data_IF_924427197990
#
_entry.id   IF_924427197990
#
_cell.length_a   1.000
_cell.length_b   1.000
_cell.length_c   1.000
_cell.angle_alpha   90.00
_cell.angle_beta   90.00
_cell.angle_gamma   90.00
#
_symmetry.space_group_name_H-M   'P 1'
#
loop_
_entity.id
_entity.type
_entity.pdbx_description
1 polymer ?
#
# COMPACT_ATOMS: atom_id res chain seq x y z
N UNK A 1 -11.38 -2.06 -23.51
CA UNK A 1 -10.04 -2.51 -23.83
C UNK A 1 -9.08 -2.46 -22.68
N UNK A 2 -9.87 -2.45 -21.19
CA UNK A 2 -9.52 -2.03 -19.89
C UNK A 2 -10.32 -2.90 -18.97
N UNK A 3 -9.79 -3.84 -18.55
CA UNK A 3 -10.32 -5.09 -17.36
C UNK A 3 -9.11 -5.88 -16.69
N UNK A 4 -7.97 -5.23 -16.50
CA UNK A 4 -6.90 -6.05 -16.30
C UNK A 4 -6.74 -4.86 -14.81
N UNK A 5 -7.65 -5.06 -14.33
CA UNK A 5 -6.94 -4.53 -12.82
C UNK A 5 -5.97 -5.07 -12.00
N UNK A 6 -5.33 -6.07 -12.46
CA UNK A 6 -4.56 -7.14 -12.01
C UNK A 6 -5.52 -8.07 -10.69
N UNK A 7 -4.75 -7.96 -9.74
CA UNK A 7 -4.78 -8.60 -8.62
C UNK A 7 -5.65 -7.54 -7.36
N UNK A 8 -6.23 -6.22 -7.99
CA UNK A 8 -7.36 -5.40 -7.55
C UNK A 8 -8.95 -5.62 -8.21
N UNK A 9 -9.81 -5.35 -7.18
CA UNK A 9 -11.11 -4.75 -8.22
C UNK A 9 -11.42 -3.48 -8.60
N UNK A 10 -12.09 -3.76 -9.54
CA UNK A 10 -12.86 -2.74 -10.43
C UNK A 10 -13.10 -1.39 -9.32
N UNK A 11 -13.40 -1.80 -8.22
CA UNK A 11 -13.94 -0.71 -7.63
C UNK A 11 -12.83 0.36 -6.60
N UNK A 12 -12.63 1.06 -7.59
CA UNK A 12 -11.50 2.40 -7.03
C UNK A 12 -10.45 1.57 -6.79
N UNK A 13 -9.46 1.45 -7.64
CA UNK A 13 -8.44 0.17 -7.54
C UNK A 13 -6.75 1.86 -7.76
N UNK A 14 -6.06 1.86 -6.94
CA UNK A 14 -5.01 2.03 -7.00
C UNK A 14 -4.48 2.73 -8.72
N UNK A 15 -4.24 4.17 -8.78
CA UNK A 15 -3.54 4.86 -10.06
C UNK A 15 -2.79 4.95 -10.61
N UNK A 16 -2.55 3.91 -11.70
CA UNK A 16 -1.81 3.45 -12.01
C UNK A 16 -0.05 4.49 -12.47
N UNK A 17 -1.20 5.58 -13.20
CA UNK A 17 -0.01 6.94 -13.07
C UNK A 17 0.23 7.60 -11.80
N UNK A 18 -0.36 7.58 -10.79
CA UNK A 18 0.34 7.99 -9.60
C UNK A 18 1.63 6.67 -9.08
N UNK A 19 0.85 5.14 -9.77
CA UNK A 19 2.27 4.51 -8.87
C UNK A 19 3.34 5.09 -9.92
N UNK A 20 3.42 5.20 -10.95
CA UNK A 20 4.43 5.53 -11.95
C UNK A 20 5.21 6.87 -12.00
N UNK A 21 4.68 7.96 -10.80
CA UNK A 21 5.54 8.64 -10.26
C UNK A 21 6.52 8.30 -9.59
N UNK A 22 6.63 7.65 -8.55
CA UNK A 22 7.72 6.48 -8.17
C UNK A 22 9.02 6.10 -9.00
N UNK A 23 10.26 7.16 -8.87
CA UNK A 23 11.37 6.76 -9.55
C UNK A 23 12.11 6.06 -8.53
N UNK A 24 11.90 4.96 -7.38
CA UNK A 24 12.61 3.77 -6.86
C UNK A 24 13.65 5.03 -6.12
N UNK A 25 13.72 6.00 -5.49
CA UNK A 25 15.15 7.00 -5.19
C UNK A 25 15.59 6.57 -3.89
N UNK A 26 14.60 6.00 -2.86
CA UNK A 26 14.51 5.68 -1.56
C UNK A 26 14.68 6.91 -0.69
N UNK A 27 14.25 8.20 -0.87
CA UNK A 27 14.09 9.34 0.09
C UNK A 27 12.96 9.22 1.16
N UNK A 28 12.33 8.47 0.79
CA UNK A 28 11.02 8.17 2.00
C UNK A 28 11.10 7.02 2.69
N UNK A 29 12.58 6.47 2.21
CA UNK A 29 12.86 5.01 3.86
C UNK A 29 12.99 6.18 5.00
N UNK A 30 14.19 6.76 5.30
CA UNK A 30 14.39 7.04 6.56
C UNK A 30 13.30 8.56 7.25
N UNK A 31 12.35 8.77 5.97
CA UNK A 31 11.32 9.43 6.32
C UNK A 31 9.47 8.22 7.16
N UNK A 32 10.23 7.22 7.41
CA UNK A 32 8.72 5.97 7.31
C UNK A 32 9.62 5.14 8.56
N UNK A 33 8.61 5.44 9.57
CA UNK A 33 9.36 4.83 10.82
C UNK A 33 8.87 3.51 11.13
N UNK A 34 8.53 3.12 10.42
CA UNK A 34 8.01 1.56 10.01
C UNK A 34 9.04 1.13 9.80
N UNK A 35 9.58 1.65 8.64
CA UNK A 35 11.36 1.44 8.06
C UNK A 35 12.40 1.72 8.96
N UNK A 36 11.85 2.69 9.68
CA UNK A 36 13.33 2.84 10.49
C UNK A 36 13.42 1.63 11.45
N UNK A 37 11.84 1.21 12.32
CA UNK A 37 12.03 0.26 13.28
C UNK A 37 12.45 -1.04 12.95
N UNK A 38 11.44 -1.86 11.46
CA UNK A 38 11.89 -3.01 11.22
C UNK A 38 13.02 -3.43 10.56
N UNK A 39 13.29 -1.93 9.46
CA UNK A 39 14.20 -2.24 8.27
C UNK A 39 14.14 -3.10 7.14
N UNK A 40 12.37 -3.85 7.39
CA UNK A 40 12.27 -4.48 6.29
C UNK A 40 11.24 -3.54 4.89
N UNK A 41 11.99 -3.42 3.67
CA UNK A 41 12.08 -2.77 2.60
C UNK A 41 10.17 -2.63 2.18
N UNK A 42 9.67 -4.27 2.06
CA UNK A 42 7.91 -4.19 2.04
C UNK A 42 7.33 -3.37 2.72
N UNK A 43 7.64 -3.28 4.18
CA UNK A 43 7.32 -2.07 5.25
C UNK A 43 7.20 -0.81 4.77
N UNK A 44 7.90 -0.18 3.80
CA UNK A 44 8.46 1.37 3.97
C UNK A 44 7.22 1.69 2.33
N UNK A 45 7.48 2.76 2.53
CA UNK A 45 6.30 3.16 1.57
C UNK A 45 7.09 3.21 0.35
N UNK A 46 7.98 2.71 -0.27
CA UNK A 46 8.54 2.97 -1.91
C UNK A 46 8.57 1.27 -1.91
N UNK A 47 8.80 0.09 -0.65
CA UNK A 47 8.46 -0.91 -0.60
C UNK A 47 6.74 -1.63 -1.13
N UNK A 48 5.49 -0.51 -0.25
CA UNK A 48 4.28 -0.56 -1.06
C UNK A 48 3.83 0.13 -1.67
N UNK A 49 4.36 1.01 -2.62
CA UNK A 49 3.87 1.13 -3.72
C UNK A 49 4.63 0.28 -5.10
N UNK A 50 5.71 -0.24 -4.40
CA UNK A 50 6.38 -1.29 -5.30
C UNK A 50 5.29 -2.52 -5.02
N UNK A 51 4.73 -3.13 -4.04
CA UNK A 51 3.67 -4.01 -3.94
C UNK A 51 2.42 -3.50 -4.51
N UNK A 52 2.20 -2.81 -4.91
CA UNK A 52 0.81 -2.07 -5.61
C UNK A 52 0.83 -1.96 -7.00
N UNK A 53 1.91 -1.72 -7.51
CA UNK A 53 2.65 -1.84 -8.76
C UNK A 53 2.68 -3.21 -9.28
N UNK A 54 3.00 -4.39 -8.56
CA UNK A 54 3.18 -5.68 -9.43
C UNK A 54 2.05 -6.32 -9.19
N UNK A 55 1.23 -5.91 -7.99
CA UNK A 55 -0.21 -6.21 -7.83
C UNK A 55 -1.53 -6.03 -9.18
N UNK A 56 -1.28 -4.57 -9.61
CA UNK A 56 -2.25 -3.87 -10.69
C UNK A 56 -1.49 -4.75 -11.66
N UNK A 57 -0.38 -5.05 -12.08
CA UNK A 57 0.60 -5.52 -13.15
C UNK A 57 -0.03 -7.12 -13.24
N UNK A 58 -0.49 -7.71 -12.49
CA UNK A 58 -0.64 -9.17 -12.06
C UNK A 58 -0.34 -9.86 -11.50
N UNK A 59 1.19 -9.62 -11.20
CA UNK A 59 2.21 -10.43 -10.99
C UNK A 59 2.30 -10.27 -9.78
N UNK A 60 1.36 -10.44 -8.58
CA UNK A 60 1.48 -10.54 -6.96
C UNK A 60 -0.05 -10.60 -6.82
N UNK A 61 -0.53 -11.75 -5.76
CA UNK A 61 -1.85 -11.85 -5.45
C UNK A 61 -1.76 -11.35 -4.14
N UNK A 62 -2.93 -10.46 -3.40
CA UNK A 62 -3.41 -9.92 -2.03
C UNK A 62 -3.66 -10.88 -1.54
N UNK A 63 -2.47 -11.47 -0.50
CA UNK A 63 -2.37 -12.33 0.46
C UNK A 63 -2.99 -11.70 2.20
N UNK A 64 -2.56 -12.67 2.65
CA UNK A 64 -2.49 -12.06 4.44
C UNK A 64 -1.13 -11.47 4.35
N UNK A 65 -0.24 -11.84 4.16
CA UNK A 65 1.31 -11.01 4.50
C UNK A 65 1.26 -9.40 3.63
N UNK A 66 0.37 -10.03 2.64
CA UNK A 66 0.60 -8.51 1.49
C UNK A 66 -0.06 -7.33 2.42
N UNK A 67 -1.46 -7.68 2.85
CA UNK A 67 -2.03 -6.91 3.36
C UNK A 67 -1.31 -6.54 4.44
N UNK A 68 -0.50 -7.06 5.16
CA UNK A 68 0.23 -6.72 6.93
C UNK A 68 1.25 -6.14 6.18
N UNK A 69 1.48 -5.89 5.58
CA UNK A 69 2.59 -4.58 4.86
C UNK A 69 1.76 -3.47 4.72
N UNK A 70 0.52 -3.26 4.89
CA UNK A 70 -0.51 -2.23 4.64
C UNK A 70 -1.07 -1.77 5.88
N UNK A 71 -1.39 -2.79 6.93
CA UNK A 71 -1.52 -2.55 8.14
C UNK A 71 -0.49 -1.78 9.18
N UNK A 72 0.99 -1.94 8.76
CA UNK A 72 2.08 -1.31 9.64
C UNK A 72 2.09 -0.22 9.07
N UNK A 73 1.54 0.49 8.19
CA UNK A 73 1.92 1.53 7.67
C UNK A 73 0.79 2.91 8.47
N UNK A 74 1.47 3.95 9.74
CA UNK A 74 0.75 4.17 10.48
C UNK A 74 -0.06 5.66 9.87
N UNK A 75 -0.24 6.12 8.35
CA UNK A 75 -0.40 6.83 7.86
C UNK A 75 -0.25 8.37 8.13
N UNK A 76 0.81 8.11 8.77
CA UNK A 76 1.67 9.55 9.32
C UNK A 76 1.99 10.47 8.18
N UNK A 77 1.93 10.06 7.18
CA UNK A 77 1.68 10.95 5.54
C UNK A 77 3.84 11.31 5.24
N UNK A 78 4.63 11.02 6.29
CA UNK A 78 6.13 11.84 6.83
C UNK A 78 6.75 11.72 5.28
N UNK A 79 6.43 10.52 4.36
CA UNK A 79 6.88 9.51 3.14
C UNK A 79 6.59 10.96 2.00
N UNK A 80 5.37 11.73 2.26
CA UNK A 80 4.69 12.30 1.17
C UNK A 80 5.57 13.64 1.15
N UNK A 81 5.83 14.45 2.20
CA UNK A 81 6.83 15.04 2.44
C UNK A 81 8.28 15.44 1.90
N UNK A 82 8.55 14.22 2.50
CA UNK A 82 10.26 13.54 2.04
C UNK A 82 10.45 13.15 0.49
N UNK A 83 9.35 13.01 -0.18
CA UNK A 83 9.56 12.70 -1.60
C UNK A 83 9.90 13.73 -2.84
N UNK A 84 11.08 13.61 -3.01
CA UNK A 84 11.34 14.54 -3.95
C UNK A 84 10.49 14.47 -5.49
N UNK A 85 10.15 13.36 -5.52
CA UNK A 85 9.32 13.20 -7.19
C UNK A 85 7.80 13.80 -6.43
N UNK A 86 7.42 13.66 -5.91
CA UNK A 86 5.89 14.57 -5.50
C UNK A 86 4.65 12.83 -5.46
N UNK A 87 5.27 12.00 -5.00
CA UNK A 87 4.45 10.88 -5.26
C UNK A 87 3.40 11.17 -4.06
N UNK A 88 1.79 10.75 -4.70
CA UNK A 88 1.03 11.17 -3.87
C UNK A 88 0.50 9.84 -2.99
N UNK A 89 1.62 9.38 -2.31
CA UNK A 89 0.74 8.00 -1.47
C UNK A 89 -0.34 8.30 -0.60
N UNK A 90 -0.70 9.25 -0.19
CA UNK A 90 -1.78 9.52 0.50
C UNK A 90 -3.11 8.69 0.04
N UNK A 91 -2.97 9.21 -1.54
CA UNK A 91 -4.03 8.51 -2.53
C UNK A 91 -3.98 7.08 -2.84
N UNK A 92 -2.60 7.08 -2.94
CA UNK A 92 -2.49 5.61 -3.59
C UNK A 92 -2.79 4.18 -2.39
N UNK A 93 -2.36 4.94 -1.13
CA UNK A 93 -2.67 3.91 0.11
C UNK A 93 -4.71 4.17 0.66
N UNK A 94 -5.15 5.34 0.56
CA UNK A 94 -6.17 5.37 0.70
C UNK A 94 -7.14 4.39 -0.66
N UNK A 95 -6.66 4.38 -1.76
CA UNK A 95 -7.39 3.60 -3.21
C UNK A 95 -6.99 2.09 -2.45
N UNK A 96 -5.94 1.88 -1.80
CA UNK A 96 -5.65 0.07 -1.34
C UNK A 96 -6.06 -0.38 -0.65
N UNK A 97 -5.76 0.05 0.72
CA UNK A 97 -6.40 -0.56 1.89
C UNK A 97 -7.71 -1.10 1.68
N UNK A 98 -9.50 -0.27 1.05
CA UNK A 98 -10.56 -1.00 1.19
C UNK A 98 -10.33 -1.79 -0.15
N UNK A 99 -9.36 -2.69 -0.58
CA UNK A 99 -9.19 -3.25 -1.54
C UNK A 99 -9.15 -4.47 -0.88
N UNK A 100 -8.12 -4.10 0.38
CA UNK A 100 -7.31 -5.50 1.27
C UNK A 100 -8.47 -6.11 2.43
N UNK A 101 -9.24 -4.96 2.45
CA UNK A 101 -10.29 -5.17 3.50
C UNK A 101 -11.89 -6.03 2.76
N UNK A 102 -11.72 -6.10 1.11
CA UNK A 102 -12.77 -6.76 0.74
C UNK A 102 -11.97 -7.82 1.22
N UNK A 103 -10.93 -8.38 0.26
CA UNK A 103 -10.10 -9.61 0.13
C UNK A 103 -9.72 -10.42 1.22
N UNK A 104 -9.14 -9.94 2.57
CA UNK A 104 -8.92 -10.62 3.03
C UNK A 104 -9.34 -11.10 4.31
N UNK A 105 -9.82 -12.39 4.44
CA UNK A 105 -10.71 -12.60 5.71
C UNK A 105 -9.73 -12.71 7.23
N UNK A 106 -10.23 -11.69 7.88
CA UNK A 106 -9.92 -11.26 9.48
C UNK A 106 -10.17 -12.69 10.13
N UNK A 107 -9.70 -12.74 11.00
CA UNK A 107 -9.80 -13.55 12.19
C UNK A 107 -11.48 -12.77 12.67
N UNK A 108 -12.17 -13.63 13.18
CA UNK A 108 -13.36 -13.11 14.17
C UNK A 108 -13.06 -11.96 15.25
N UNK A 109 -11.57 -12.40 15.75
CA UNK A 109 -11.51 -11.37 16.96
C UNK A 109 -10.76 -9.69 16.33
N UNK A 110 -10.17 -9.86 15.59
CA UNK A 110 -9.79 -8.68 14.63
C UNK A 110 -11.02 -8.21 14.05
N UNK A 111 -12.17 -8.81 13.62
CA UNK A 111 -12.76 -7.93 13.46
C UNK A 111 -13.92 -7.40 14.32
N UNK A 112 -14.25 -8.10 15.58
CA UNK A 112 -14.86 -7.34 16.45
C UNK A 112 -13.99 -6.27 17.52
N UNK A 113 -12.49 -6.16 17.33
CA UNK A 113 -11.90 -5.02 17.91
C UNK A 113 -12.02 -3.77 17.01
N UNK A 114 -12.14 -3.98 15.57
CA UNK A 114 -12.06 -2.88 14.67
C UNK A 114 -13.90 -1.95 14.45
N UNK A 115 -14.42 -3.15 14.63
CA UNK A 115 -15.91 -2.34 15.15
C UNK A 115 -16.02 -2.03 16.21
N UNK A 116 -15.45 -1.95 17.37
CA UNK A 116 -15.22 -1.52 18.57
C UNK A 116 -14.65 -0.33 18.79
N UNK A 117 -13.47 0.37 18.07
CA UNK A 117 -12.60 1.33 18.32
C UNK A 117 -13.23 2.05 17.11
#
# INVERSE_FOLDING_TARGET
MATETGAFDAHQPPSADLLADCVHCGFCLPACPTYALWQREADSPRGRIHLMKVALEGKADITTDFARHFDTCLGCMACVTACPSGVQYDKLVEATRPQLERRIKRTGSDHLFRQFI
#
